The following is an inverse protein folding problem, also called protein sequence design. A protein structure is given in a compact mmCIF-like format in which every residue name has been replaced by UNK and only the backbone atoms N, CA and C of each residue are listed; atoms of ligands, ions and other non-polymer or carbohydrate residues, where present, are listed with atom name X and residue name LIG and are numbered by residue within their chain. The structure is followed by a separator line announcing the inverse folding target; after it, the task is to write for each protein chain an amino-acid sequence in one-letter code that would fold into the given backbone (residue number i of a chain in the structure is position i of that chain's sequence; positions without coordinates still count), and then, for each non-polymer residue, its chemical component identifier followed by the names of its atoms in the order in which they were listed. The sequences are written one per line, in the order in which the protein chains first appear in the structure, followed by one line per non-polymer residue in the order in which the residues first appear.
data_IF_096258069072
#
_entry.id   IF_096258069072
#
_cell.length_a   1.000
_cell.length_b   1.000
_cell.length_c   1.000
_cell.angle_alpha   90.00
_cell.angle_beta   90.00
_cell.angle_gamma   90.00
#
_symmetry.space_group_name_H-M   'P 1'
#
loop_
_entity.id
_entity.type
_entity.pdbx_description
1 polymer ?
#
# COMPACT_ATOMS: atom_id res chain seq x y z
N UNK A 1 36.67 10.93 17.50
CA UNK A 1 35.28 10.77 18.22
C UNK A 1 34.20 11.54 17.74
N UNK A 2 34.22 12.57 17.98
CA UNK A 2 33.37 13.84 17.69
C UNK A 2 32.56 13.20 15.86
N UNK A 3 33.35 13.33 15.30
CA UNK A 3 32.62 12.99 14.01
C UNK A 3 31.66 11.88 13.84
N UNK A 4 32.22 10.38 14.27
CA UNK A 4 31.24 9.72 14.25
C UNK A 4 29.75 9.89 14.83
N UNK A 5 29.87 10.82 16.33
CA UNK A 5 28.48 11.16 16.50
C UNK A 5 28.01 12.30 16.13
N UNK A 6 28.04 13.24 15.17
CA UNK A 6 27.93 13.96 14.41
C UNK A 6 27.23 13.16 13.06
N UNK A 7 28.40 12.56 12.46
CA UNK A 7 28.02 11.45 11.09
C UNK A 7 26.41 10.35 11.82
N UNK A 8 26.52 9.89 12.70
CA UNK A 8 25.28 9.22 13.75
C UNK A 8 23.98 10.05 13.87
N UNK A 9 24.29 10.96 14.42
CA UNK A 9 22.92 11.85 14.86
C UNK A 9 22.40 12.38 13.40
N UNK A 10 23.28 12.84 12.08
CA UNK A 10 22.77 13.16 10.82
C UNK A 10 22.01 12.09 10.46
N UNK A 11 22.18 11.03 10.62
CA UNK A 11 21.97 9.44 9.74
C UNK A 11 20.63 9.32 10.97
N UNK A 12 21.02 9.45 11.34
CA UNK A 12 19.15 9.18 12.90
C UNK A 12 18.27 10.07 12.60
N UNK A 13 18.69 11.41 12.44
CA UNK A 13 17.72 12.82 11.94
C UNK A 13 16.97 12.62 10.89
N UNK A 14 17.99 12.06 9.79
CA UNK A 14 17.56 11.53 8.46
C UNK A 14 16.42 10.41 8.10
N UNK A 15 16.88 9.39 8.58
CA UNK A 15 15.76 7.94 9.39
C UNK A 15 14.59 8.43 9.90
N UNK A 16 14.50 9.57 10.66
CA UNK A 16 13.50 10.10 11.50
C UNK A 16 12.39 10.38 10.51
N UNK A 17 13.08 11.47 10.07
CA UNK A 17 12.26 12.60 9.13
C UNK A 17 11.45 11.66 7.88
N UNK A 18 12.47 10.79 7.33
CA UNK A 18 11.77 9.41 6.61
C UNK A 18 10.96 8.98 6.97
N UNK A 19 10.96 8.04 8.40
CA UNK A 19 9.70 7.56 8.92
C UNK A 19 8.43 8.28 9.20
N UNK A 20 8.50 9.98 9.34
CA UNK A 20 7.82 11.06 9.47
C UNK A 20 7.00 10.91 8.57
N UNK A 21 7.74 11.15 8.04
CA UNK A 21 7.70 11.40 5.87
C UNK A 21 6.66 10.26 5.40
N UNK A 22 6.73 9.02 5.95
CA UNK A 22 6.02 7.40 5.12
C UNK A 22 4.93 7.40 5.76
N UNK A 23 5.07 8.18 7.22
CA UNK A 23 3.73 8.18 7.84
C UNK A 23 2.70 9.23 7.36
N UNK A 24 3.04 10.19 7.00
CA UNK A 24 2.28 11.34 6.96
C UNK A 24 1.50 10.93 5.28
N UNK A 25 2.08 10.36 4.26
CA UNK A 25 1.97 9.94 2.98
C UNK A 25 0.82 8.70 3.60
N UNK A 26 1.03 7.52 4.39
CA UNK A 26 0.24 6.94 4.92
C UNK A 26 -0.61 7.73 5.52
N UNK A 27 -0.52 8.34 6.50
CA UNK A 27 -1.83 8.80 7.00
C UNK A 27 -2.66 10.28 5.93
N UNK A 28 -1.89 10.67 5.01
CA UNK A 28 -2.77 11.04 3.84
C UNK A 28 -3.96 10.69 3.13
N UNK A 29 -3.08 9.00 2.63
CA UNK A 29 -3.98 8.00 1.93
C UNK A 29 -4.87 7.72 2.32
N UNK A 30 -4.74 7.59 3.38
CA UNK A 30 -6.21 7.12 4.69
C UNK A 30 -6.68 8.03 4.92
N UNK A 31 -6.30 9.25 4.93
CA UNK A 31 -7.13 10.34 5.00
C UNK A 31 -8.33 10.21 4.17
N UNK A 32 -7.75 10.45 2.58
CA UNK A 32 -8.27 10.66 1.27
C UNK A 32 -8.86 9.43 1.36
N UNK A 33 -9.22 8.06 1.88
CA UNK A 33 -9.67 6.90 1.52
C UNK A 33 -11.26 7.02 2.71
N UNK A 34 -10.59 6.98 4.04
CA UNK A 34 -11.52 7.93 5.20
C UNK A 34 -12.75 8.80 4.43
N UNK A 35 -11.93 10.06 3.59
CA UNK A 35 -13.09 10.53 3.60
C UNK A 35 -14.27 9.86 2.06
N UNK A 36 -13.46 9.25 1.62
CA UNK A 36 -13.88 8.85 0.50
C UNK A 36 -15.16 7.26 1.28
N UNK A 37 -14.58 6.90 1.82
CA UNK A 37 -15.65 5.84 2.94
C UNK A 37 -16.54 6.79 3.17
N UNK A 38 -16.50 7.83 4.36
CA UNK A 38 -17.59 8.33 5.28
C UNK A 38 -18.04 9.23 5.08
N UNK A 39 -17.64 10.56 3.65
CA UNK A 39 -18.30 11.37 3.12
C UNK A 39 -19.04 11.06 1.74
N UNK A 40 -18.40 10.59 0.97
CA UNK A 40 -19.07 9.92 0.07
C UNK A 40 -19.90 9.47 0.30
N UNK A 41 -20.71 8.41 0.87
CA UNK A 41 -21.47 8.27 1.15
C UNK A 41 -22.99 9.14 1.68
N UNK A 42 -22.42 10.33 2.37
CA UNK A 42 -23.11 10.95 2.62
C UNK A 42 -23.67 12.04 2.21
N UNK A 43 -23.03 12.10 0.95
CA UNK A 43 -23.12 13.06 -0.35
C UNK A 43 -23.56 12.64 -1.22
N UNK A 44 -23.53 11.22 -2.01
CA UNK A 44 -24.08 10.54 -2.53
C UNK A 44 -25.10 9.92 -2.38
N UNK A 45 -26.23 10.42 -3.26
CA UNK A 45 -27.47 9.55 -3.17
C UNK A 45 -26.99 7.59 -4.22
N UNK A 46 -27.02 6.47 -3.73
CA UNK A 46 -26.59 5.11 -3.92
C UNK A 46 -27.07 4.40 -3.52
N UNK A 47 -27.00 3.15 -4.24
CA UNK A 47 -27.46 2.06 -3.25
C UNK A 47 -26.54 1.17 -2.45
N UNK A 48 -27.62 1.04 -1.48
CA UNK A 48 -27.09 0.82 0.16
C UNK A 48 -25.80 -0.21 0.12
N UNK A 49 -25.85 -0.67 -0.39
CA UNK A 49 -24.44 -1.45 -0.49
C UNK A 49 -23.30 -0.69 -0.75
N UNK A 50 -23.62 0.35 -1.21
CA UNK A 50 -22.43 1.51 -1.46
C UNK A 50 -21.90 2.51 -0.10
N UNK A 51 -23.43 2.67 0.33
CA UNK A 51 -23.39 3.57 1.56
C UNK A 51 -23.19 2.80 2.83
N UNK A 52 -23.10 2.20 2.94
CA UNK A 52 -22.76 1.69 4.45
C UNK A 52 -20.74 1.45 4.60
N UNK A 53 -20.74 2.03 3.93
CA UNK A 53 -19.14 1.64 3.67
C UNK A 53 -18.31 0.82 3.24
N UNK A 54 -19.10 -0.36 3.56
CA UNK A 54 -18.54 -1.79 3.34
C UNK A 54 -17.62 -1.94 1.90
N UNK A 55 -18.24 -1.09 0.92
CA UNK A 55 -17.85 -1.49 -0.32
C UNK A 55 -16.32 -0.66 -0.49
N UNK A 56 -15.76 -0.27 0.32
CA UNK A 56 -14.41 0.86 0.30
C UNK A 56 -13.07 0.01 1.02
N UNK A 57 -13.50 -0.96 2.31
CA UNK A 57 -13.27 -1.37 3.01
C UNK A 57 -11.83 -3.04 2.58
N UNK A 58 -12.33 -3.54 1.59
CA UNK A 58 -11.74 -4.71 0.76
C UNK A 58 -10.74 -3.82 -0.07
N UNK A 59 -10.69 -2.52 -0.87
CA UNK A 59 -10.05 -1.70 -1.28
C UNK A 59 -8.73 -1.13 -0.01
N UNK A 60 -9.19 -0.66 0.87
CA UNK A 60 -8.44 0.41 1.94
C UNK A 60 -7.76 -1.01 2.85
N UNK A 61 -8.14 -2.54 2.94
CA UNK A 61 -7.41 -3.32 3.56
C UNK A 61 -6.32 -3.59 2.36
N UNK A 62 -6.65 -3.80 0.84
CA UNK A 62 -5.71 -3.86 -0.22
C UNK A 62 -4.81 -2.79 -0.52
N UNK A 63 -4.45 -1.73 0.17
CA UNK A 63 -3.86 -0.33 0.38
C UNK A 63 -2.68 -0.62 1.19
N UNK A 64 -3.34 -1.38 2.17
CA UNK A 64 -2.62 -1.24 3.69
C UNK A 64 -1.64 -2.62 3.31
N UNK A 65 -2.24 -3.43 2.91
CA UNK A 65 -1.25 -4.51 2.69
C UNK A 65 0.09 -4.61 1.39
N UNK A 66 -0.98 -4.20 0.42
CA UNK A 66 0.24 -3.46 -0.58
C UNK A 66 1.40 -2.57 0.13
N UNK A 67 0.98 -1.57 0.71
CA UNK A 67 2.08 -0.55 1.25
C UNK A 67 2.96 -1.10 2.07
N UNK A 68 2.57 -2.13 2.97
CA UNK A 68 3.53 -3.01 4.16
C UNK A 68 3.95 -3.58 3.50
N UNK A 69 3.56 -4.47 2.62
CA UNK A 69 4.49 -5.59 1.23
C UNK A 69 5.73 -4.99 0.90
N UNK A 70 5.70 -3.47 0.12
CA UNK A 70 6.69 -2.90 -0.13
C UNK A 70 7.44 -1.87 0.68
N UNK A 71 6.99 -1.92 1.75
CA UNK A 71 8.21 -1.18 2.78
C UNK A 71 8.84 -2.46 3.81
N UNK A 72 8.23 -3.86 3.96
CA UNK A 72 8.91 -4.81 4.49
C UNK A 72 10.36 -4.83 3.41
N UNK A 73 10.18 -5.45 1.70
CA UNK A 73 11.05 -5.33 0.77
C UNK A 73 11.40 -4.48 0.72
N UNK A 74 11.92 -2.80 1.70
CA UNK A 74 12.63 -2.06 1.30
C UNK A 74 13.31 -1.91 2.71
N UNK A 75 12.80 -2.64 3.67
CA UNK A 75 13.77 -2.96 5.20
C UNK A 75 14.78 -4.10 4.46
N UNK A 76 14.53 -4.66 3.99
CA UNK A 76 15.42 -5.70 3.46
C UNK A 76 16.30 -5.74 2.58
N UNK A 77 15.70 -5.06 1.47
CA UNK A 77 16.73 -5.02 0.27
C UNK A 77 16.34 -3.28 -0.07
N UNK A 78 16.94 -2.29 0.28
CA UNK A 78 16.81 -0.56 0.76
C UNK A 78 17.19 -0.37 -0.90
N UNK A 79 16.15 0.70 -1.36
CA UNK A 79 16.68 1.27 -3.18
C UNK A 79 18.14 2.12 -2.50
N UNK A 80 19.07 1.21 -3.80
CA UNK A 80 19.95 1.62 -4.41
C UNK A 80 20.72 1.68 -5.46
N UNK A 81 21.22 2.89 -5.41
CA UNK A 81 22.15 3.11 -6.95
C UNK A 81 23.01 2.08 -7.93
N UNK A 82 22.76 1.41 -8.38
CA UNK A 82 23.28 0.18 -9.26
C UNK A 82 22.64 -1.37 -8.44
N UNK A 83 21.46 -1.34 -7.25
CA UNK A 83 21.28 -2.69 -6.69
C UNK A 83 19.89 -2.55 -7.26
N UNK A 84 19.35 -3.04 -8.57
CA UNK A 84 18.52 -2.52 -9.44
C UNK A 84 17.32 -4.04 -9.09
N UNK A 85 18.09 -4.96 -8.68
CA UNK A 85 17.13 -6.18 -8.80
C UNK A 85 16.05 -6.03 -6.92
N UNK A 86 14.89 -5.48 -6.91
CA UNK A 86 14.17 -6.00 -5.59
C UNK A 86 14.42 -7.47 -5.33
N UNK A 87 14.56 -7.58 -4.62
CA UNK A 87 14.24 -8.91 -3.51
C UNK A 87 14.08 -9.84 -3.79
N UNK A 88 14.47 -10.80 -4.03
CA UNK A 88 13.90 -12.64 -5.05
C UNK A 88 12.53 -12.76 -5.00
N UNK A 89 11.82 -13.30 -5.95
CA UNK A 89 10.35 -13.20 -5.93
C UNK A 89 9.98 -13.82 -5.25
N UNK A 90 10.83 -14.83 -4.23
CA UNK A 90 10.24 -16.11 -3.15
C UNK A 90 10.16 -15.23 -1.67
N UNK A 91 11.41 -14.46 -1.73
CA UNK A 91 10.86 -13.73 -0.65
C UNK A 91 9.79 -12.39 -0.44
N UNK A 92 9.86 -11.71 -1.50
CA UNK A 92 8.52 -10.84 -2.12
C UNK A 92 7.41 -11.58 -1.80
N UNK A 93 6.94 -12.76 -2.42
CA UNK A 93 5.74 -13.64 -1.86
C UNK A 93 5.36 -13.60 -0.56
N UNK A 94 6.74 -14.15 -0.03
CA UNK A 94 6.83 -14.53 1.19
C UNK A 94 6.22 -13.54 2.38
N UNK A 95 6.64 -11.95 2.27
CA UNK A 95 6.65 -10.73 2.63
C UNK A 95 5.05 -10.08 2.49
N UNK A 96 4.46 -10.51 1.30
CA UNK A 96 3.17 -9.97 0.86
C UNK A 96 2.32 -11.68 1.35
N UNK A 97 2.81 -12.51 1.67
CA UNK A 97 1.74 -13.69 2.46
C UNK A 97 1.62 -13.33 3.80
N UNK A 98 2.98 -12.49 4.75
CA UNK A 98 2.95 -12.39 5.44
C UNK A 98 2.14 -10.88 5.85
N UNK A 99 2.13 -9.80 5.34
CA UNK A 99 1.72 -9.01 5.20
C UNK A 99 0.00 -8.85 5.25
N UNK A 100 -0.78 -9.97 3.98
CA UNK A 100 -2.17 -10.73 4.28
C UNK A 100 -2.55 -11.41 5.29
N UNK A 101 -1.92 -11.93 5.66
CA UNK A 101 -1.70 -13.00 6.95
C UNK A 101 -2.09 -11.88 8.22
N UNK A 102 -1.55 -10.63 8.26
CA UNK A 102 -1.61 -10.22 9.33
C UNK A 102 -2.50 -8.96 9.36
N UNK A 103 -2.74 -8.17 8.14
CA UNK A 103 -3.96 -7.60 8.01
C UNK A 103 -5.23 -7.53 7.32
N UNK A 104 -5.43 -8.94 6.81
CA UNK A 104 -6.52 -9.12 5.72
C UNK A 104 -7.35 -9.79 6.86
N UNK A 105 -7.41 -10.51 8.00
CA UNK A 105 -8.46 -10.87 9.20
C UNK A 105 -8.72 -9.82 9.86
N UNK A 106 -7.71 -8.58 10.42
CA UNK A 106 -8.53 -8.04 11.18
C UNK A 106 -9.31 -6.78 10.50
N UNK A 107 -8.72 -6.54 8.72
CA UNK A 107 -9.51 -5.57 8.58
C UNK A 107 -10.82 -6.12 7.70
N UNK A 108 -11.11 -7.36 7.43
CA UNK A 108 -11.92 -8.11 7.06
C UNK A 108 -12.62 -9.00 7.82
N UNK A 109 -12.67 -9.11 9.09
CA UNK A 109 -13.39 -9.86 10.17
C UNK A 109 -14.51 -8.78 11.10
N UNK A 110 -14.40 -7.53 10.76
CA UNK A 110 -15.22 -6.61 11.57
C UNK A 110 -16.74 -6.86 11.10
N UNK A 111 -16.79 -6.97 9.03
CA UNK A 111 -18.18 -7.24 8.69
C UNK A 111 -19.04 -8.63 8.74
N UNK A 112 -18.44 -9.39 9.95
CA UNK A 112 -19.65 -10.49 9.88
C UNK A 112 -19.27 -11.88 9.06
N UNK A 113 -18.17 -11.59 7.89
CA UNK A 113 -17.31 -13.11 7.48
C UNK A 113 -16.63 -12.17 6.46
N UNK A 114 -15.22 -13.18 6.39
CA UNK A 114 -14.51 -13.15 5.00
C UNK A 114 -15.06 -13.39 3.68
N UNK A 115 -16.29 -12.93 3.10
CA UNK A 115 -16.48 -12.94 1.85
C UNK A 115 -15.40 -12.76 0.93
N UNK A 116 -15.49 -13.86 0.01
CA UNK A 116 -14.03 -14.20 -0.84
C UNK A 116 -13.81 -13.34 -1.53
N UNK A 117 -14.48 -12.90 -2.08
CA UNK A 117 -14.64 -10.93 -3.44
C UNK A 117 -14.10 -10.09 -2.13
N UNK A 118 -13.87 -9.86 -1.27
CA UNK A 118 -13.62 -8.79 -0.29
C UNK A 118 -12.37 -9.08 -0.01
N UNK A 119 -11.50 -10.46 -0.12
CA UNK A 119 -10.04 -10.81 0.29
C UNK A 119 -9.63 -10.76 -1.29
N UNK A 120 -10.47 -11.38 -2.33
CA UNK A 120 -9.74 -11.64 -3.94
C UNK A 120 -9.17 -10.44 -4.05
N UNK A 121 -10.10 -8.95 -4.00
CA UNK A 121 -10.14 -7.59 -3.94
C UNK A 121 -9.15 -7.36 -3.29
N UNK A 122 -8.91 -7.04 -2.30
CA UNK A 122 -7.45 -7.02 -1.34
C UNK A 122 -6.17 -7.30 -1.54
N UNK A 123 -6.36 -8.61 -1.90
CA UNK A 123 -5.25 -9.19 -2.81
C UNK A 123 -4.66 -9.02 -3.79
N UNK A 124 -5.51 -8.48 -4.88
CA UNK A 124 -5.49 -7.99 -6.43
C UNK A 124 -5.23 -6.74 -6.23
N UNK A 125 -5.40 -6.14 -5.62
CA UNK A 125 -5.00 -4.46 -5.25
C UNK A 125 -3.64 -4.19 -4.95
N UNK A 126 -2.98 -5.15 -3.50
CA UNK A 126 -2.50 -5.11 -3.02
C UNK A 126 -1.05 -6.24 -3.75
N UNK A 127 -1.32 -7.37 -4.86
CA UNK A 127 -0.68 -7.74 -5.79
C UNK A 127 -0.37 -7.05 -6.66
N UNK A 128 -0.82 -6.90 -7.53
CA UNK A 128 -0.74 -5.51 -8.41
C UNK A 128 0.30 -4.48 -8.16
N UNK A 129 -0.06 -4.04 -6.70
CA UNK A 129 0.83 -2.66 -6.71
C UNK A 129 2.18 -2.89 -6.38
N UNK A 130 2.53 -4.17 -6.06
CA UNK A 130 3.77 -4.75 -5.69
C UNK A 130 4.54 -5.32 -6.76
N UNK A 131 3.86 -5.91 -7.95
CA UNK A 131 4.03 -5.85 -8.84
C UNK A 131 4.39 -4.86 -9.75
N UNK A 132 3.76 -3.67 -10.15
CA UNK A 132 4.42 -2.52 -10.75
C UNK A 132 5.50 -1.59 -10.21
N UNK A 133 5.32 -1.86 -8.88
CA UNK A 133 6.82 -1.38 -7.87
C UNK A 133 7.55 -2.49 -8.04
N UNK A 134 7.43 -3.68 -7.97
CA UNK A 134 8.88 -4.60 -8.72
C UNK A 134 9.37 -3.69 -9.96
N UNK A 135 8.61 -3.99 -11.09
CA UNK A 135 9.24 -3.67 -12.03
C UNK A 135 9.32 -2.62 -12.47
N UNK A 136 8.60 -1.22 -12.13
CA UNK A 136 9.49 0.18 -12.23
C UNK A 136 10.62 0.27 -11.63
N UNK A 137 11.17 -0.56 -10.68
CA UNK A 137 12.36 -0.62 -9.98
C UNK A 137 13.78 -1.44 -10.62
N UNK A 138 13.08 -2.05 -11.60
CA UNK A 138 13.96 -2.56 -13.03
C UNK A 138 13.88 -1.71 -14.22
N UNK A 139 13.04 -0.75 -13.90
CA UNK A 139 13.32 0.28 -15.40
C UNK A 139 14.57 1.01 -15.11
N UNK A 140 15.70 1.24 -16.04
CA UNK A 140 16.33 1.93 -16.28
C UNK A 140 16.15 3.92 -16.38
N UNK A 141 16.40 4.82 -15.16
CA UNK A 141 16.32 5.63 -15.63
C UNK A 141 15.62 6.63 -14.26
N UNK A 142 15.40 5.82 -13.19
CA UNK A 142 14.33 6.25 -12.21
C UNK A 142 15.28 6.57 -10.69
N UNK A 143 14.92 7.75 -10.00
CA UNK A 143 15.77 8.23 -9.45
C UNK A 143 16.20 7.91 -8.27
N UNK A 144 17.21 7.08 -7.75
CA UNK A 144 17.42 6.13 -6.75
C UNK A 144 17.44 6.95 -4.93
N UNK A 145 17.13 7.89 -4.94
CA UNK A 145 17.37 8.53 -3.60
C UNK A 145 15.80 9.02 -3.11
N UNK A 146 15.58 8.54 -1.96
CA UNK A 146 14.63 8.80 -1.09
C UNK A 146 14.19 10.33 -1.18
N UNK A 147 13.26 10.79 -1.58
CA UNK A 147 12.03 10.30 -1.55
C UNK A 147 11.36 9.61 -2.36
N UNK A 148 11.86 9.77 -3.70
CA UNK A 148 11.60 9.15 -4.40
C UNK A 148 10.92 7.39 -4.75
N UNK A 149 11.23 6.57 -3.77
CA UNK A 149 10.33 5.69 -3.35
C UNK A 149 9.41 5.59 -3.05
N UNK A 150 8.88 6.63 -2.02
CA UNK A 150 7.62 6.54 -1.52
C UNK A 150 6.21 7.21 -2.59
N UNK A 151 7.28 7.93 -3.55
CA UNK A 151 6.27 8.75 -4.40
C UNK A 151 6.07 7.54 -5.32
N UNK A 152 6.77 6.23 -5.71
CA UNK A 152 6.84 5.43 -6.74
C UNK A 152 5.56 4.65 -5.87
N UNK A 153 5.69 3.72 -4.46
CA UNK A 153 5.37 2.96 -3.83
C UNK A 153 3.18 3.57 -4.16
N UNK A 154 3.26 5.35 -3.53
CA UNK A 154 2.20 5.60 -3.56
C UNK A 154 1.13 5.39 -5.05
N UNK A 155 2.23 6.08 -6.15
CA UNK A 155 1.67 6.13 -7.66
C UNK A 155 1.17 4.41 -7.71
N UNK A 156 2.09 3.49 -7.30
CA UNK A 156 1.69 2.04 -7.87
C UNK A 156 0.31 1.54 -7.08
N UNK A 157 -0.06 2.28 -5.85
CA UNK A 157 -1.19 1.66 -4.92
C UNK A 157 -1.99 2.29 -5.65
N UNK A 158 -2.22 3.83 -6.16
CA UNK A 158 -3.34 4.60 -6.67
C UNK A 158 -3.67 3.68 -8.00
N UNK A 159 -2.43 3.30 -8.64
CA UNK A 159 -2.64 2.46 -10.15
C UNK A 159 -3.52 1.57 -9.70
N UNK A 160 -3.03 0.59 -9.09
CA UNK A 160 -3.48 -0.20 -9.07
C UNK A 160 -5.38 -0.29 -7.97
N UNK A 161 -5.66 0.42 -7.30
CA UNK A 161 -6.36 1.01 -6.82
C UNK A 161 -7.69 1.57 -8.09
N UNK A 162 -7.31 2.32 -9.16
CA UNK A 162 -7.83 2.52 -10.02
C UNK A 162 -8.21 1.31 -11.10
N UNK A 163 -7.59 0.53 -10.89
CA UNK A 163 -7.24 -0.80 -11.74
C UNK A 163 -8.91 -1.58 -11.15
N UNK A 164 -8.53 -1.88 -9.67
CA UNK A 164 -9.48 -2.94 -9.02
C UNK A 164 -10.67 -2.23 -8.82
N UNK A 165 -10.52 -1.37 -8.50
CA UNK A 165 -12.30 -0.65 -8.23
C UNK A 165 -13.02 -0.72 -8.99
N UNK A 166 -12.72 -0.84 -10.31
CA UNK A 166 -14.05 -0.43 -11.19
C UNK A 166 -14.80 -2.17 -11.50
N UNK A 167 -13.94 -3.62 -11.11
CA UNK A 167 -14.26 -4.59 -11.13
C UNK A 167 -15.01 -4.71 -10.10
N UNK A 168 -14.42 -4.02 -8.78
CA UNK A 168 -14.92 -4.53 -7.47
C UNK A 168 -16.45 -4.05 -7.50
N UNK A 169 -16.78 -3.13 -7.53
CA UNK A 169 -18.34 -2.47 -7.81
C UNK A 169 -18.44 -2.87 -8.83
N UNK A 170 -18.34 -3.55 -10.38
CA UNK A 170 -19.12 -4.62 -10.74
C UNK A 170 -19.46 -5.88 -10.05
N UNK A 171 -19.00 -6.60 -9.39
CA UNK A 171 -19.05 -7.85 -9.03
C UNK A 171 -20.09 -7.65 -7.22
N UNK A 172 -20.15 -6.14 -7.08
CA UNK A 172 -21.01 -6.28 -5.57
C UNK A 172 -22.67 -5.88 -6.10
N UNK A 173 -22.22 -4.63 -7.05
CA UNK A 173 -23.34 -3.75 -7.65
C UNK A 173 -23.90 -4.90 -8.70
N UNK A 174 -23.79 -6.16 -9.54
CA UNK A 174 -24.50 -7.28 -10.28
C UNK A 174 -24.37 -8.60 -9.39
N UNK A 175 -24.34 -8.91 -8.55
CA UNK A 175 -24.77 -9.80 -7.42
C UNK A 175 -26.12 -9.78 -7.00
#
# INVERSE_FOLDING_TARGET
MAVRYLLREVVDRYNAQHQVLATLYAVIVMMVVLIVHDVLPRVMSGPEWLLNGDAFRAPFVGVVVGQLTMMLVTQFRPFQPGNREPTSVLVTLGLFALALALVAPLGLSVTGGLALASFGTAAAIAGLATLLYWLMRKLEGWPSRTPWNMRLQTACLTLATLVVLPVHFQILGGG
#
